data_IF_957600250452
#
_entry.id   IF_957600250452
#
_cell.length_a   1.000
_cell.length_b   1.000
_cell.length_c   1.000
_cell.angle_alpha   90.00
_cell.angle_beta   90.00
_cell.angle_gamma   90.00
#
_symmetry.space_group_name_H-M   'P 1'
#
loop_
_entity.id
_entity.type
_entity.pdbx_description
1 polymer ?
#
# COMPACT_ATOMS: atom_id res chain seq x y z
N UNK A 1 15.36 -51.18 5.06
CA UNK A 1 14.19 -51.57 5.88
C UNK A 1 14.25 -49.91 6.67
N UNK A 2 13.26 -49.00 6.68
CA UNK A 2 12.62 -47.95 7.36
C UNK A 2 13.62 -48.09 8.89
N UNK A 3 14.22 -46.73 9.44
CA UNK A 3 13.23 -46.31 10.64
C UNK A 3 13.77 -44.75 10.37
N UNK A 4 12.57 -44.07 9.91
CA UNK A 4 12.53 -42.72 10.51
C UNK A 4 12.28 -42.32 11.69
N UNK A 5 13.18 -41.28 12.56
CA UNK A 5 12.51 -40.36 13.77
C UNK A 5 14.29 -40.08 14.26
N UNK A 6 14.41 -38.66 14.56
CA UNK A 6 13.53 -37.31 14.41
C UNK A 6 14.38 -36.33 15.69
N UNK A 7 13.85 -35.39 15.49
CA UNK A 7 14.28 -34.05 15.86
C UNK A 7 15.67 -33.07 16.52
N UNK A 8 15.85 -32.25 15.83
CA UNK A 8 15.92 -31.12 16.25
C UNK A 8 16.14 -30.17 15.41
N UNK A 9 15.43 -29.14 14.90
CA UNK A 9 14.76 -27.96 16.15
C UNK A 9 15.69 -26.93 16.53
N UNK A 10 16.09 -26.17 15.14
CA UNK A 10 16.99 -25.10 15.60
C UNK A 10 15.94 -24.05 15.27
N UNK A 11 15.29 -24.04 16.60
CA UNK A 11 14.87 -22.93 16.72
C UNK A 11 15.79 -21.33 16.86
N UNK A 12 15.71 -20.63 15.97
CA UNK A 12 16.14 -19.53 15.99
C UNK A 12 15.60 -18.40 16.96
N UNK A 13 15.94 -18.57 18.19
CA UNK A 13 15.30 -17.70 19.59
C UNK A 13 15.68 -15.91 18.91
N UNK A 14 14.95 -15.81 18.11
CA UNK A 14 15.18 -13.55 18.16
C UNK A 14 14.19 -13.21 18.72
N UNK A 15 14.61 -13.47 20.06
CA UNK A 15 14.39 -12.72 21.21
C UNK A 15 14.84 -11.22 21.11
N UNK A 16 14.32 -10.47 20.38
CA UNK A 16 14.30 -8.63 20.46
C UNK A 16 12.81 -8.35 19.89
N UNK A 17 12.41 -7.42 20.79
CA UNK A 17 10.81 -6.69 20.83
C UNK A 17 10.78 -7.01 19.20
N UNK A 18 10.15 -7.48 18.67
CA UNK A 18 9.61 -7.03 17.17
C UNK A 18 8.77 -6.04 17.20
N UNK A 19 9.47 -5.06 17.06
CA UNK A 19 9.14 -3.66 16.37
C UNK A 19 8.28 -4.58 15.13
N UNK A 20 7.26 -4.34 15.00
CA UNK A 20 6.18 -5.32 13.94
C UNK A 20 6.65 -4.39 12.90
N UNK A 21 7.49 -4.62 12.02
CA UNK A 21 7.51 -4.40 10.45
C UNK A 21 6.50 -4.19 9.74
N UNK A 22 5.88 -3.21 9.66
CA UNK A 22 4.44 -3.06 8.66
C UNK A 22 5.04 -3.29 7.40
N UNK A 23 4.19 -4.46 7.24
CA UNK A 23 3.82 -4.84 5.88
C UNK A 23 4.06 -4.44 4.67
N UNK A 24 4.27 -4.66 3.56
CA UNK A 24 4.00 -4.40 1.78
C UNK A 24 2.54 -3.69 2.40
N UNK A 25 1.29 -4.52 2.72
CA UNK A 25 -0.11 -4.17 2.57
C UNK A 25 0.09 -3.30 3.76
N UNK A 26 0.15 -2.99 5.34
CA UNK A 26 0.32 -2.38 5.91
C UNK A 26 0.35 -0.63 5.62
N UNK A 27 1.57 -0.49 4.79
CA UNK A 27 1.92 0.12 4.34
C UNK A 27 1.17 0.95 3.42
N UNK A 28 0.21 0.21 2.35
CA UNK A 28 -0.61 0.63 1.63
C UNK A 28 -1.59 1.19 2.25
N UNK A 29 -2.23 0.29 3.06
CA UNK A 29 -3.49 0.96 3.80
C UNK A 29 -3.00 1.77 4.12
N UNK A 30 -1.83 2.04 5.51
CA UNK A 30 -1.67 3.61 6.30
C UNK A 30 -1.53 4.63 4.77
N UNK A 31 -1.34 4.35 3.71
CA UNK A 31 -1.20 5.44 2.24
C UNK A 31 -2.58 6.00 2.56
N UNK A 32 -3.24 4.82 1.79
CA UNK A 32 -4.48 5.65 1.91
C UNK A 32 -5.71 5.95 2.80
N UNK A 33 -5.32 5.58 4.36
CA UNK A 33 -6.02 6.17 5.94
C UNK A 33 -5.20 7.68 5.97
N UNK A 34 -3.92 7.81 5.19
CA UNK A 34 -3.64 9.25 5.45
C UNK A 34 -4.30 10.12 4.68
N UNK A 35 -4.70 9.26 2.79
CA UNK A 35 -5.45 10.21 2.19
C UNK A 35 -7.30 10.30 2.90
N UNK A 36 -7.58 9.39 3.47
CA UNK A 36 -9.02 10.03 3.88
C UNK A 36 -8.97 10.85 5.26
N UNK A 37 -7.96 10.74 5.95
CA UNK A 37 -7.70 11.60 7.11
C UNK A 37 -7.17 13.05 6.54
N UNK A 38 -6.86 12.84 5.43
CA UNK A 38 -5.79 13.83 5.04
C UNK A 38 -4.65 14.69 5.83
N UNK A 39 -3.86 13.40 6.36
CA UNK A 39 -2.64 13.91 7.02
C UNK A 39 -1.26 13.46 6.17
N UNK A 40 -1.19 14.72 5.59
CA UNK A 40 0.42 14.39 4.54
C UNK A 40 1.71 13.52 4.91
N UNK A 41 1.47 13.92 6.23
CA UNK A 41 3.06 13.64 7.33
C UNK A 41 2.63 12.00 6.91
N UNK A 42 1.76 11.47 7.10
CA UNK A 42 1.17 10.35 6.94
C UNK A 42 1.64 9.61 5.66
N UNK A 43 1.05 10.32 4.47
CA UNK A 43 0.83 10.08 3.74
C UNK A 43 2.48 9.71 2.84
N UNK A 44 3.67 11.16 3.61
CA UNK A 44 4.89 11.14 3.05
C UNK A 44 5.44 9.96 3.60
N UNK A 45 5.12 9.83 4.70
CA UNK A 45 5.77 8.96 5.34
C UNK A 45 5.93 7.37 4.84
N UNK A 46 4.63 7.32 3.85
CA UNK A 46 4.74 5.89 3.21
C UNK A 46 5.91 5.89 1.93
N UNK A 47 6.29 6.67 1.15
CA UNK A 47 7.05 7.04 0.14
C UNK A 47 8.23 7.08 0.35
N UNK A 48 9.30 6.30 -0.50
CA UNK A 48 10.46 6.71 -0.40
C UNK A 48 10.90 8.77 -0.39
N UNK A 49 11.87 8.74 0.49
CA UNK A 49 12.35 10.13 0.58
C UNK A 49 12.38 11.34 -0.73
N UNK A 50 12.89 10.57 -2.17
CA UNK A 50 12.49 11.36 -3.12
C UNK A 50 11.11 11.99 -3.16
N UNK A 51 10.47 10.98 -3.94
CA UNK A 51 9.09 10.85 -3.86
C UNK A 51 8.07 11.89 -2.58
N UNK A 52 8.67 11.54 -1.26
CA UNK A 52 7.95 12.78 -0.33
C UNK A 52 8.35 14.02 -0.46
N UNK A 53 9.47 14.12 -0.95
CA UNK A 53 10.39 15.62 -1.03
C UNK A 53 9.23 16.29 -2.28
N UNK A 54 8.92 15.86 -3.16
CA UNK A 54 7.88 16.06 -4.13
C UNK A 54 6.58 16.69 -3.99
N UNK A 55 6.45 16.24 -2.55
CA UNK A 55 4.82 16.33 -2.11
C UNK A 55 4.90 17.77 -1.90
N UNK A 56 3.59 18.29 -2.48
CA UNK A 56 3.15 19.29 -2.29
C UNK A 56 1.49 19.19 -1.42
N UNK A 57 2.15 19.24 0.37
CA UNK A 57 0.70 18.77 1.55
C UNK A 57 0.01 19.79 1.24
N UNK A 58 -0.02 21.54 0.69
CA UNK A 58 -1.74 22.04 0.69
C UNK A 58 -2.76 21.60 -0.55
N UNK A 59 -1.10 21.04 -2.07
CA UNK A 59 -2.17 20.56 -2.80
C UNK A 59 -2.51 19.15 -2.58
N UNK A 60 -1.97 18.86 -1.94
CA UNK A 60 -2.41 17.16 -1.26
C UNK A 60 -3.77 17.21 -0.77
N UNK A 61 -4.07 18.11 0.71
CA UNK A 61 -5.34 18.13 1.23
C UNK A 61 -6.47 19.09 0.62
N UNK A 62 -6.15 19.51 -0.14
CA UNK A 62 -6.78 20.10 -1.45
C UNK A 62 -7.67 19.11 -1.90
N UNK A 63 -6.81 18.21 -2.56
CA UNK A 63 -7.38 16.71 -3.12
C UNK A 63 -7.69 15.81 -2.80
N UNK A 64 -7.20 15.37 -1.64
CA UNK A 64 -7.70 14.70 -0.59
C UNK A 64 -9.39 15.45 -0.03
N UNK A 65 -8.96 16.88 0.22
CA UNK A 65 -11.02 16.98 0.44
C UNK A 65 -11.74 17.15 -0.55
N UNK A 66 -11.42 17.41 -1.84
CA UNK A 66 -12.17 17.37 -2.70
C UNK A 66 -12.66 15.68 -3.20
N UNK A 67 -11.98 14.97 -2.95
CA UNK A 67 -12.78 12.86 -2.96
C UNK A 67 -13.50 13.04 -1.75
N UNK A 68 -13.43 13.21 -0.42
CA UNK A 68 -13.97 13.10 0.59
C UNK A 68 -15.72 14.36 0.34
N UNK A 69 -15.66 15.47 -0.37
CA UNK A 69 -16.63 15.78 -0.46
C UNK A 69 -17.30 15.49 -1.90
N UNK A 70 -16.50 15.03 -2.37
CA UNK A 70 -16.99 13.80 -3.60
C UNK A 70 -18.15 13.01 -3.20
N UNK A 71 -17.39 12.37 -2.12
CA UNK A 71 -18.58 10.60 -1.61
C UNK A 71 -17.27 9.90 -1.04
N UNK A 72 -16.00 10.51 -0.96
CA UNK A 72 -14.66 9.43 -0.94
C UNK A 72 -14.66 8.60 -2.14
N UNK A 73 -14.11 7.07 -1.41
CA UNK A 73 -13.38 5.90 -1.93
C UNK A 73 -13.53 4.79 -1.22
N UNK A 74 -13.45 3.87 -2.30
CA UNK A 74 -13.31 2.49 -1.47
C UNK A 74 -12.25 2.07 -2.21
N UNK A 75 -11.24 1.13 -1.95
CA UNK A 75 -10.13 0.62 -2.27
C UNK A 75 -10.06 -0.94 -1.78
N UNK A 76 -9.65 -1.86 -2.52
CA UNK A 76 -9.22 -3.49 -2.22
C UNK A 76 -7.82 -3.61 -2.72
N UNK A 77 -7.26 -4.31 -1.78
CA UNK A 77 -6.06 -5.30 -2.34
C UNK A 77 -6.41 -6.47 -2.92
N UNK A 78 -5.86 -6.42 -4.24
CA UNK A 78 -6.15 -7.54 -5.08
C UNK A 78 -5.21 -8.74 -5.05
N UNK A 79 -4.19 -8.33 -4.84
CA UNK A 79 -3.03 -8.81 -5.15
C UNK A 79 -1.58 -8.31 -4.15
N UNK A 80 -1.14 -9.26 -3.46
CA UNK A 80 0.19 -9.02 -2.86
C UNK A 80 1.47 -10.34 -3.59
N UNK A 81 2.35 -9.79 -4.02
CA UNK A 81 3.80 -10.60 -4.16
C UNK A 81 4.64 -9.67 -3.40
N UNK A 82 5.57 -10.68 -3.11
CA UNK A 82 6.63 -10.40 -1.92
C UNK A 82 8.11 -11.17 -2.48
N UNK A 83 9.17 -10.20 -3.23
CA UNK A 83 10.41 -11.25 -2.81
C UNK A 83 11.28 -10.21 -2.32
N UNK A 84 12.02 -10.87 -1.21
CA UNK A 84 12.78 -10.62 -0.44
C UNK A 84 12.85 -9.00 -0.03
N UNK A 85 13.48 -7.87 -0.73
CA UNK A 85 13.53 -6.29 -0.12
C UNK A 85 12.37 -5.64 -1.17
N UNK A 86 11.51 -6.83 -1.65
CA UNK A 86 10.88 -5.80 -2.55
C UNK A 86 9.39 -6.53 -2.59
N UNK A 87 8.43 -5.65 -3.00
CA UNK A 87 6.87 -6.16 -2.87
C UNK A 87 6.51 -5.37 -4.18
N UNK A 88 5.07 -6.23 -4.79
CA UNK A 88 4.42 -5.49 -5.12
C UNK A 88 3.03 -5.73 -5.23
N UNK A 89 2.09 -4.05 -4.48
CA UNK A 89 0.43 -3.94 -4.30
C UNK A 89 -0.40 -3.79 -5.40
N UNK A 90 -1.10 -5.25 -5.31
CA UNK A 90 -1.97 -4.50 -6.84
C UNK A 90 -3.24 -3.93 -6.33
N UNK A 91 -4.21 -3.29 -6.29
CA UNK A 91 -5.10 -2.10 -6.11
C UNK A 91 -6.15 -2.40 -6.52
N UNK A 92 -7.31 -2.12 -6.36
CA UNK A 92 -8.43 -1.72 -6.93
C UNK A 92 -8.65 -0.77 -6.71
N UNK A 93 -9.60 0.92 -7.30
CA UNK A 93 -10.05 1.81 -6.36
C UNK A 93 -11.38 1.73 -7.46
N UNK A 94 -12.29 2.42 -6.29
CA UNK A 94 -13.59 3.12 -6.69
C UNK A 94 -13.69 4.51 -6.11
N UNK A 95 -14.15 5.20 -7.01
CA UNK A 95 -14.48 6.85 -6.52
C UNK A 95 -15.76 7.01 -6.28
N UNK A 96 -16.12 7.73 -5.05
CA UNK A 96 -17.57 8.01 -5.52
C UNK A 96 -17.67 8.74 -5.89
N UNK A 97 -18.81 9.13 -6.70
CA UNK A 97 -19.46 10.81 -6.98
C UNK A 97 -20.72 10.71 -7.14
N UNK A 98 -21.54 10.99 -6.45
CA UNK A 98 -23.21 11.44 -6.46
C UNK A 98 -23.40 11.88 -7.60
N UNK A 99 -22.81 12.34 -8.70
CA UNK A 99 -23.07 13.38 -9.92
C UNK A 99 -22.71 12.00 -10.84
N UNK A 100 -21.65 11.23 -11.05
CA UNK A 100 -21.38 10.44 -11.76
C UNK A 100 -20.69 9.16 -11.78
N UNK A 101 -21.12 8.24 -12.14
CA UNK A 101 -20.62 6.90 -12.16
C UNK A 101 -18.75 6.26 -12.56
N UNK A 102 -18.20 6.82 -11.86
CA UNK A 102 -16.57 6.64 -12.14
C UNK A 102 -16.35 5.12 -12.08
N UNK A 103 -15.42 4.51 -13.28
CA UNK A 103 -15.40 3.42 -13.40
C UNK A 103 -13.97 2.84 -12.28
N UNK A 104 -14.22 2.15 -11.94
CA UNK A 104 -12.90 0.96 -10.99
C UNK A 104 -11.40 1.77 -11.98
N UNK A 105 -10.88 1.71 -11.18
CA UNK A 105 -8.94 1.94 -11.19
C UNK A 105 -7.96 1.09 -10.74
N UNK A 106 -7.52 -0.11 -11.77
CA UNK A 106 -6.58 -0.56 -11.25
C UNK A 106 -4.91 0.31 -10.98
N UNK A 107 -4.36 -0.18 -10.00
CA UNK A 107 -2.96 0.34 -9.69
C UNK A 107 -1.99 -1.11 -9.43
N UNK A 108 -0.85 -0.71 -9.45
CA UNK A 108 0.35 -1.35 -9.09
C UNK A 108 1.43 -0.81 -8.05
N UNK A 109 1.38 -0.70 -6.95
CA UNK A 109 2.49 -0.27 -6.33
C UNK A 109 3.67 -1.17 -5.78
N UNK A 110 4.48 -0.65 -6.51
CA UNK A 110 6.00 -1.13 -6.38
C UNK A 110 6.60 -0.59 -4.76
N UNK A 111 7.32 -1.35 -4.06
CA UNK A 111 7.34 -1.00 -2.49
C UNK A 111 9.43 -1.75 -3.12
N UNK A 112 9.73 -1.12 -1.51
CA UNK A 112 10.81 -1.39 -1.37
C UNK A 112 11.08 -1.54 -0.12
N UNK A 113 12.18 -2.33 0.97
CA UNK A 113 12.43 -2.65 1.73
C UNK A 113 13.41 -1.39 2.42
N UNK A 114 13.69 -0.12 3.17
CA UNK A 114 14.73 0.45 3.17
C UNK A 114 14.64 0.58 4.68
N UNK A 115 15.66 0.63 5.36
CA UNK A 115 15.97 0.97 7.08
C UNK A 115 15.23 0.00 7.53
N UNK A 116 14.71 -0.76 7.45
CA UNK A 116 13.89 -1.96 8.13
C UNK A 116 12.02 -1.08 7.95
N UNK A 117 11.63 -0.50 6.91
CA UNK A 117 10.54 0.20 6.51
C UNK A 117 10.40 0.10 5.40
N UNK A 118 9.15 -0.52 5.05
CA UNK A 118 8.78 -0.57 3.64
C UNK A 118 7.98 0.71 2.72
N UNK A 119 8.50 1.15 2.03
CA UNK A 119 8.65 2.83 0.84
C UNK A 119 7.94 2.08 -0.27
N UNK A 120 6.67 2.71 -0.84
CA UNK A 120 6.61 3.17 -2.23
C UNK A 120 7.29 3.56 -2.66
N UNK A 121 8.18 3.06 -3.87
CA UNK A 121 9.06 3.26 -5.05
C UNK A 121 8.05 3.93 -6.16
N UNK A 122 7.28 3.26 -6.63
CA UNK A 122 6.61 3.55 -7.34
C UNK A 122 4.99 3.37 -7.44
N UNK A 123 4.32 3.96 -8.45
CA UNK A 123 3.14 3.76 -8.71
C UNK A 123 2.57 3.75 -10.85
N UNK A 124 1.82 2.65 -10.96
CA UNK A 124 1.65 2.50 -11.91
C UNK A 124 -0.47 2.37 -12.17
N UNK A 125 -1.39 3.08 -12.94
CA UNK A 125 -2.16 3.20 -12.29
C UNK A 125 -3.47 2.83 -14.38
N UNK A 126 -4.14 1.87 -14.32
CA UNK A 126 -4.87 1.60 -15.85
C UNK A 126 -6.82 1.82 -15.23
N UNK A 127 -7.05 2.45 -16.50
CA UNK A 127 -8.66 2.50 -15.78
C UNK A 127 -9.03 1.07 -16.26
N UNK A 128 -9.88 0.24 -15.73
CA UNK A 128 -10.36 -0.82 -15.90
C UNK A 128 -11.68 -0.46 -17.03
N UNK A 129 -11.62 -0.13 -18.40
CA UNK A 129 -12.50 0.15 -19.39
C UNK A 129 -12.29 -1.17 -20.09
N UNK A 130 -11.07 -2.12 -20.20
CA UNK A 130 -11.72 -2.99 -20.34
C UNK A 130 -12.10 -4.35 -20.24
N UNK A 131 -12.53 -4.47 -18.67
CA UNK A 131 -13.74 -5.89 -18.66
C UNK A 131 -15.07 -5.24 -18.59
N UNK A 132 -15.74 -5.08 -19.73
CA UNK A 132 -16.75 -5.20 -20.04
C UNK A 132 -16.93 -6.91 -20.76
N UNK A 133 -18.26 -7.64 -19.93
CA UNK A 133 -18.40 -8.69 -20.43
C UNK A 133 -18.90 -8.98 -21.85
#
# INVERSE_FOLDING_TARGET
>A
MLSLAGIAALVLVIGGGAALIHGPKDTVDDMFAAIESQDCSAFTGALEDQAADSVDCERFKEAAAEIDRRGGFDYDITHISTENTKAQVEVTTTLHDPAVSVPETDHVFDLELQDGEWKITGSKSSNNSWKMP
#
